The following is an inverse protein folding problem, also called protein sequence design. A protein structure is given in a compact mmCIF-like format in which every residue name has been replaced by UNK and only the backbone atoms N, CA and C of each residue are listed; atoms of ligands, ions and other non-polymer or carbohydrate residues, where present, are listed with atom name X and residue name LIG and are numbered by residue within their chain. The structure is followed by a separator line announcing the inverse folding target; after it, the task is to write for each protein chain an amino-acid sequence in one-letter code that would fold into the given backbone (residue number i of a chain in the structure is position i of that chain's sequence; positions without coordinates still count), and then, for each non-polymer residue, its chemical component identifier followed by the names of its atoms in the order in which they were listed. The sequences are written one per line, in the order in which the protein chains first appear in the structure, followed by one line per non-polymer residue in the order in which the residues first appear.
data_IF_056275490403
#
_entry.id   IF_056275490403
#
_cell.length_a   1.000
_cell.length_b   1.000
_cell.length_c   1.000
_cell.angle_alpha   90.00
_cell.angle_beta   90.00
_cell.angle_gamma   90.00
#
_symmetry.space_group_name_H-M   'P 1'
#
loop_
_entity.id
_entity.type
_entity.pdbx_description
1 polymer ?
#
# COMPACT_ATOMS: atom_id res chain seq x y z
N UNK A 1 -11.57 18.00 48.32
CA UNK A 1 -10.73 17.08 47.59
C UNK A 1 -11.29 16.21 46.45
N UNK A 2 -13.03 15.98 46.60
CA UNK A 2 -13.49 15.55 45.50
C UNK A 2 -13.22 15.81 44.09
N UNK A 3 -13.73 17.22 43.43
CA UNK A 3 -13.78 17.93 42.16
C UNK A 3 -12.14 17.60 41.50
N UNK A 4 -10.90 17.77 41.92
CA UNK A 4 -9.64 17.77 41.72
C UNK A 4 -9.74 16.41 41.26
N UNK A 5 -9.66 14.93 41.96
CA UNK A 5 -9.77 13.57 41.80
C UNK A 5 -10.50 13.30 40.73
N UNK A 6 -11.80 14.08 40.32
CA UNK A 6 -12.57 13.44 39.68
C UNK A 6 -12.04 14.56 38.40
N UNK A 7 -11.51 15.24 38.24
CA UNK A 7 -11.00 15.76 36.96
C UNK A 7 -9.65 15.27 36.65
N UNK A 8 -8.75 14.76 37.46
CA UNK A 8 -7.65 13.57 37.17
C UNK A 8 -8.00 12.54 36.45
N UNK A 9 -8.80 11.79 36.87
CA UNK A 9 -9.39 10.48 36.34
C UNK A 9 -9.83 10.71 34.96
N UNK A 10 -10.75 12.02 34.60
CA UNK A 10 -11.43 12.29 33.28
C UNK A 10 -10.11 12.54 32.40
N UNK A 11 -9.24 13.18 33.38
CA UNK A 11 -8.27 13.46 31.86
C UNK A 11 -7.07 12.37 31.74
N UNK A 12 -6.93 11.37 32.50
CA UNK A 12 -6.40 10.00 32.28
C UNK A 12 -7.54 9.37 31.55
N UNK A 13 -8.39 8.77 31.72
CA UNK A 13 -9.61 8.16 30.57
C UNK A 13 -9.70 8.46 28.99
N UNK A 14 -9.68 9.86 29.19
CA UNK A 14 -9.48 10.62 27.80
C UNK A 14 -7.54 10.21 26.93
N UNK A 15 -6.77 10.67 27.72
CA UNK A 15 -5.28 10.13 27.30
C UNK A 15 -5.37 9.02 26.89
N UNK A 16 -5.76 7.62 27.37
CA UNK A 16 -5.59 6.30 27.09
C UNK A 16 -6.79 6.06 25.90
N UNK A 17 -8.52 7.13 25.81
CA UNK A 17 -8.58 6.74 24.77
C UNK A 17 -8.13 7.41 23.46
N UNK A 18 -7.73 8.59 23.21
CA UNK A 18 -6.73 8.93 22.64
C UNK A 18 -5.88 8.09 22.21
N UNK A 19 -5.03 7.76 22.66
CA UNK A 19 -3.89 7.19 22.35
C UNK A 19 -4.36 4.90 21.32
N UNK A 20 -5.46 4.56 21.44
CA UNK A 20 -5.93 3.87 21.24
C UNK A 20 -6.69 4.34 19.55
N UNK A 21 -7.05 5.49 19.79
CA UNK A 21 -7.47 5.70 17.95
C UNK A 21 -6.29 6.04 16.96
N UNK A 22 -4.91 6.54 17.96
CA UNK A 22 -3.75 6.53 16.74
C UNK A 22 -3.19 5.15 16.70
N UNK A 23 -3.23 4.38 17.34
CA UNK A 23 -2.57 2.79 16.88
C UNK A 23 -3.27 2.32 16.07
N UNK A 24 -4.27 2.23 15.55
CA UNK A 24 -4.93 1.79 14.51
C UNK A 24 -5.17 2.03 13.30
N UNK A 25 -3.86 3.45 13.31
CA UNK A 25 -3.68 4.05 11.39
C UNK A 25 -2.28 3.52 11.52
N UNK A 26 -1.98 3.04 12.06
CA UNK A 26 -0.24 2.28 11.61
C UNK A 26 0.00 0.89 11.44
N UNK A 27 -0.87 0.46 10.69
CA UNK A 27 -1.01 -0.99 10.08
C UNK A 27 -0.98 -0.47 8.59
N UNK A 28 -0.91 -0.50 7.33
CA UNK A 28 -1.05 -0.58 6.22
C UNK A 28 -2.11 -1.06 6.07
N UNK A 29 -3.59 -0.72 6.05
CA UNK A 29 -4.49 -1.53 5.83
C UNK A 29 -4.95 -1.02 4.20
N UNK A 30 -5.82 -1.60 3.81
CA UNK A 30 -6.84 -0.85 2.64
C UNK A 30 -8.11 -0.44 2.89
N UNK A 31 -8.43 0.96 2.72
CA UNK A 31 -9.48 1.59 2.77
C UNK A 31 -10.50 0.22 3.67
N UNK A 32 -11.64 1.09 4.47
CA UNK A 32 -12.69 0.16 5.17
C UNK A 32 -13.57 -0.19 3.99
N UNK A 33 -13.65 -1.55 3.49
CA UNK A 33 -14.90 -1.99 3.02
C UNK A 33 -14.08 -2.51 1.69
N UNK A 34 -12.90 -1.95 1.20
CA UNK A 34 -11.57 -2.77 -0.01
C UNK A 34 -11.22 -4.08 0.50
N UNK A 35 -10.88 -4.78 -0.68
CA UNK A 35 -10.12 -5.62 -1.20
C UNK A 35 -8.34 -5.32 -0.75
N UNK A 36 -7.74 -6.08 0.33
CA UNK A 36 -6.08 -5.50 0.13
C UNK A 36 -5.44 -6.24 0.21
N UNK A 37 -5.52 -7.15 -1.17
CA UNK A 37 -4.34 -8.54 -1.40
C UNK A 37 -4.97 -8.97 -3.25
N UNK A 38 -3.89 -9.05 -3.61
CA UNK A 38 -3.78 -9.78 -5.21
C UNK A 38 -2.77 -10.39 -5.07
N UNK A 39 -3.14 -11.98 -5.47
CA UNK A 39 -2.11 -13.21 -5.15
C UNK A 39 -1.52 -12.65 -3.54
N UNK A 40 -0.18 -12.55 -3.71
CA UNK A 40 0.86 -12.14 -2.68
C UNK A 40 0.96 -10.98 -2.49
N UNK A 41 0.41 -10.29 -3.15
CA UNK A 41 0.94 -9.01 -2.62
C UNK A 41 -0.43 -8.11 -2.40
N UNK A 42 0.33 -7.34 -0.81
CA UNK A 42 -0.25 -6.35 -0.29
C UNK A 42 -0.79 -5.35 -1.04
N UNK A 43 -2.23 -4.64 -1.09
CA UNK A 43 -2.41 -3.49 -1.34
C UNK A 43 -3.28 -2.81 -0.43
N UNK A 44 -2.13 -1.90 0.26
CA UNK A 44 -2.51 -0.91 1.49
C UNK A 44 -3.09 0.82 0.55
N UNK A 45 -3.96 1.13 1.42
CA UNK A 45 -3.78 2.92 0.85
C UNK A 45 -2.79 3.43 1.02
N UNK A 46 -3.02 4.31 -0.14
CA UNK A 46 -3.40 4.86 -1.34
C UNK A 46 -3.59 3.72 -2.35
N UNK A 47 -3.09 2.66 -2.68
CA UNK A 47 -3.65 1.47 -3.94
C UNK A 47 -4.80 1.16 -3.38
N UNK A 48 -5.47 0.20 -4.87
CA UNK A 48 -6.64 0.17 -4.84
C UNK A 48 -7.06 -0.81 -5.79
N UNK A 49 -8.13 -1.91 -5.85
CA UNK A 49 -7.82 -2.79 -6.80
C UNK A 49 -9.49 -2.08 -7.55
N UNK A 50 -10.03 -1.16 -7.42
CA UNK A 50 -11.92 -1.41 -7.83
C UNK A 50 -11.53 0.36 -7.37
N UNK A 51 -12.58 1.49 -8.25
CA UNK A 51 -13.36 2.26 -7.82
C UNK A 51 -13.62 2.44 -6.23
N UNK A 52 -13.22 3.35 -5.74
CA UNK A 52 -13.11 4.63 -5.08
C UNK A 52 -12.50 3.59 -3.84
N UNK A 53 -11.90 2.77 -3.84
CA UNK A 53 -10.50 1.91 -2.85
C UNK A 53 -9.37 2.45 -3.42
N UNK A 54 -8.77 3.43 -4.50
CA UNK A 54 -7.94 3.82 -4.64
C UNK A 54 -8.05 5.28 -4.21
N UNK A 55 -7.01 5.89 -3.97
CA UNK A 55 -6.88 7.57 -4.29
C UNK A 55 -7.18 8.19 -5.34
N UNK A 56 -6.73 7.91 -5.96
CA UNK A 56 -6.54 8.72 -7.72
C UNK A 56 -6.15 6.76 -8.60
N UNK A 57 -6.42 7.51 -9.92
CA UNK A 57 -5.95 6.78 -11.13
C UNK A 57 -4.03 6.50 -10.92
N UNK A 58 -3.52 6.94 -10.43
CA UNK A 58 -1.99 6.60 -10.61
C UNK A 58 -2.00 5.77 -9.24
N UNK A 59 -2.76 5.45 -8.74
CA UNK A 59 -2.66 4.24 -7.26
C UNK A 59 -4.03 3.05 -8.25
N UNK A 60 -4.37 2.97 -8.78
CA UNK A 60 -5.52 1.75 -9.03
C UNK A 60 -4.39 0.85 -9.90
N UNK A 61 -4.10 -0.15 -9.12
CA UNK A 61 -4.17 -1.37 -9.22
C UNK A 61 -4.76 -2.50 -10.25
N UNK A 62 -3.97 -3.16 -11.13
CA UNK A 62 -5.00 -4.18 -11.76
C UNK A 62 -4.54 -5.51 -11.00
N UNK A 63 -5.71 -6.34 -10.99
CA UNK A 63 -4.96 -7.87 -10.28
C UNK A 63 -6.12 -9.07 -11.28
N UNK A 64 -4.99 -9.39 -12.13
CA UNK A 64 -5.10 -10.52 -13.09
C UNK A 64 -5.29 -11.84 -12.59
N UNK A 65 -6.48 -12.58 -12.99
CA UNK A 65 -6.93 -13.92 -12.57
C UNK A 65 -6.72 -13.77 -10.84
N UNK A 66 -6.90 -12.84 -10.22
CA UNK A 66 -6.85 -12.94 -9.05
C UNK A 66 -5.67 -13.34 -8.07
N UNK A 67 -4.25 -13.19 -9.02
CA UNK A 67 -2.93 -13.76 -8.61
C UNK A 67 -1.80 -13.07 -9.53
N UNK A 68 -2.04 -11.92 -10.21
CA UNK A 68 -0.73 -11.31 -10.45
C UNK A 68 -1.40 -9.74 -10.35
N UNK A 69 -0.67 -9.03 -9.55
CA UNK A 69 -0.89 -7.37 -9.22
C UNK A 69 -0.06 -6.33 -10.54
N UNK A 70 -0.90 -5.81 -10.98
CA UNK A 70 -0.42 -4.86 -12.03
C UNK A 70 -0.37 -3.62 -11.68
N UNK A 71 0.62 -2.67 -12.16
CA UNK A 71 0.20 -0.97 -12.59
C UNK A 71 0.77 -0.91 -13.64
N UNK A 72 -0.41 -0.68 -14.78
CA UNK A 72 0.27 -0.57 -15.92
C UNK A 72 0.33 -1.95 -16.45
N UNK A 73 1.55 -1.92 -17.13
CA UNK A 73 2.06 -3.08 -18.01
C UNK A 73 2.64 -3.79 -16.79
N UNK A 74 3.48 -3.66 -15.89
CA UNK A 74 4.52 -3.81 -14.31
C UNK A 74 3.72 -4.76 -13.76
N UNK A 75 4.22 -5.95 -13.77
CA UNK A 75 3.66 -6.32 -12.37
C UNK A 75 4.60 -5.97 -11.16
N UNK A 76 3.95 -5.86 -9.79
CA UNK A 76 4.35 -5.39 -8.69
C UNK A 76 4.55 -6.64 -7.94
N UNK A 77 5.30 -6.41 -7.16
CA UNK A 77 6.01 -7.60 -6.59
C UNK A 77 5.28 -7.12 -4.86
N UNK A 78 5.38 -5.63 -4.39
CA UNK A 78 5.99 -5.99 -2.59
C UNK A 78 5.45 -4.23 -3.08
N UNK A 79 4.33 -3.84 -1.97
CA UNK A 79 4.21 -2.16 -1.74
C UNK A 79 4.30 -1.95 -0.48
N UNK A 80 5.09 -0.89 0.45
CA UNK A 80 5.62 -1.00 1.67
C UNK A 80 5.55 0.39 1.67
N UNK A 81 4.37 0.81 2.62
CA UNK A 81 3.82 2.25 2.80
C UNK A 81 5.13 2.93 3.90
N UNK A 82 5.64 2.00 4.95
CA UNK A 82 6.68 2.38 5.88
C UNK A 82 7.93 2.53 5.49
N UNK A 83 8.23 2.27 4.23
CA UNK A 83 9.85 2.57 3.77
C UNK A 83 9.51 3.04 2.29
N UNK A 84 8.04 3.44 1.97
CA UNK A 84 8.07 4.39 0.64
C UNK A 84 8.42 3.95 -0.49
N UNK A 85 8.11 2.40 -0.86
CA UNK A 85 8.73 1.76 -1.56
C UNK A 85 7.37 1.23 -2.58
N UNK A 86 7.55 1.22 -3.98
CA UNK A 86 6.94 0.06 -4.30
C UNK A 86 7.82 -0.79 -5.78
N UNK A 87 8.04 -2.13 -5.06
CA UNK A 87 8.79 -3.12 -6.13
C UNK A 87 8.34 -3.52 -7.62
N UNK A 88 8.46 -3.14 -8.88
CA UNK A 88 7.97 -3.69 -9.84
C UNK A 88 8.91 -4.64 -10.58
N UNK A 89 8.32 -5.57 -11.63
CA UNK A 89 8.94 -6.64 -12.25
C UNK A 89 9.36 -5.50 -13.85
N UNK A 90 10.69 -5.21 -14.17
CA UNK A 90 10.93 -4.87 -15.72
C UNK A 90 11.67 -5.76 -16.42
N UNK A 91 11.56 -5.87 -17.78
CA UNK A 91 12.64 -6.72 -18.50
C UNK A 91 13.56 -5.46 -17.93
N UNK A 92 14.91 -6.21 -18.15
CA UNK A 92 16.41 -5.70 -18.15
C UNK A 92 16.21 -4.85 -19.48
N UNK A 93 16.73 -3.93 -19.87
CA UNK A 93 17.02 -2.87 -20.59
C UNK A 93 18.39 -3.07 -21.15
N UNK A 94 18.68 -3.72 -22.60
CA UNK A 94 20.31 -3.50 -22.82
C UNK A 94 20.40 -2.59 -23.78
N UNK A 95 21.57 -2.05 -23.39
CA UNK A 95 22.30 -1.02 -25.03
C UNK A 95 22.86 -2.14 -26.00
N UNK A 96 22.72 -1.89 -26.98
CA UNK A 96 23.20 -2.40 -28.09
C UNK A 96 24.48 -1.68 -28.43
N UNK A 97 25.56 -1.72 -28.53
CA UNK A 97 26.52 -0.77 -29.48
C UNK A 97 26.82 -1.24 -30.49
N UNK A 98 26.57 -2.55 -30.71
CA UNK A 98 26.82 -3.09 -32.63
C UNK A 98 25.66 -3.62 -32.49
N UNK A 99 25.14 -3.75 -34.14
CA UNK A 99 23.49 -3.98 -34.20
C UNK A 99 23.59 -5.36 -34.56
N UNK A 100 24.43 -6.74 -33.82
CA UNK A 100 24.76 -7.52 -34.32
C UNK A 100 24.04 -8.25 -32.70
N UNK A 101 24.49 -7.52 -31.91
CA UNK A 101 24.22 -7.72 -30.75
C UNK A 101 22.15 -7.82 -30.11
N UNK A 102 21.63 -6.94 -31.26
CA UNK A 102 20.24 -6.30 -30.87
C UNK A 102 19.18 -7.53 -31.64
N UNK A 103 19.70 -8.62 -32.40
CA UNK A 103 18.98 -9.63 -32.94
C UNK A 103 19.19 -10.74 -32.54
N UNK A 104 20.38 -11.14 -31.71
CA UNK A 104 20.77 -12.60 -30.89
C UNK A 104 19.69 -12.86 -29.87
N UNK A 105 18.61 -11.87 -29.31
CA UNK A 105 17.97 -12.23 -28.26
C UNK A 105 16.40 -11.96 -28.37
N UNK A 106 15.83 -11.98 -29.89
CA UNK A 106 14.37 -11.74 -30.16
C UNK A 106 13.95 -12.78 -30.25
#
# INVERSE_FOLDING_TARGET
MGLHGMLIQITLIGVIISAIVVAAAEAALAKPGCHDKCGDVEIPFPFGLKDDCYLDETFHITCDDNVTAKTGSLTVTNISIEVHEMRVLSYVARDCYNPIDCWAYV
#
